data_IF_640140985810
#
_entry.id   IF_640140985810
#
_cell.length_a   1.000
_cell.length_b   1.000
_cell.length_c   1.000
_cell.angle_alpha   90.00
_cell.angle_beta   90.00
_cell.angle_gamma   90.00
#
_symmetry.space_group_name_H-M   'P 1'
#
loop_
_entity.id
_entity.type
_entity.pdbx_description
1 polymer ?
#
# COMPACT_ATOMS: atom_id res chain seq x y z
N UNK A 1 -17.11 -10.05 -6.64
CA UNK A 1 -16.31 -9.42 -5.70
C UNK A 1 -16.34 -7.73 -6.54
N UNK A 2 -17.23 -6.87 -5.24
CA UNK A 2 -17.84 -5.26 -5.51
C UNK A 2 -16.73 -4.47 -5.89
N UNK A 3 -16.68 -3.97 -6.51
CA UNK A 3 -15.55 -2.84 -6.96
C UNK A 3 -15.50 -2.10 -5.51
N UNK A 4 -14.33 -0.94 -5.26
CA UNK A 4 -14.33 -0.17 -4.80
C UNK A 4 -14.80 1.08 -4.71
N UNK A 5 -14.72 1.67 -3.78
CA UNK A 5 -15.75 3.07 -3.74
C UNK A 5 -14.27 3.88 -4.40
N UNK A 6 -14.50 5.03 -5.22
CA UNK A 6 -13.30 5.77 -5.67
C UNK A 6 -13.62 7.54 -4.94
N UNK A 7 -12.15 7.75 -4.38
CA UNK A 7 -12.40 8.79 -3.81
C UNK A 7 -11.31 9.42 -4.63
N UNK A 8 -11.89 11.34 -4.63
CA UNK A 8 -11.02 12.29 -4.80
C UNK A 8 -10.88 12.55 -3.39
N UNK A 9 -9.76 13.13 -2.90
CA UNK A 9 -9.66 13.95 -2.09
C UNK A 9 -8.68 15.26 -2.37
N UNK A 10 -9.07 16.56 -2.55
CA UNK A 10 -8.93 18.16 -3.24
C UNK A 10 -7.91 18.76 -1.66
N UNK A 11 -6.90 19.46 -2.72
CA UNK A 11 -5.99 20.52 -1.68
C UNK A 11 -6.20 20.50 -0.65
N UNK A 12 -7.43 21.03 -0.27
CA UNK A 12 -8.35 21.79 0.87
C UNK A 12 -8.58 20.28 1.61
N UNK A 13 -8.33 19.31 1.06
CA UNK A 13 -9.17 17.54 2.32
C UNK A 13 -10.62 17.58 1.88
N UNK A 14 -11.49 18.15 1.12
CA UNK A 14 -12.57 18.06 0.74
C UNK A 14 -12.64 16.83 -0.06
N UNK A 15 -13.58 15.41 0.28
CA UNK A 15 -13.71 14.45 0.13
C UNK A 15 -14.81 14.29 -1.29
N UNK A 16 -15.12 13.54 -2.36
CA UNK A 16 -15.83 13.71 -3.30
C UNK A 16 -15.55 12.37 -3.86
N UNK A 17 -16.69 11.37 -4.14
CA UNK A 17 -16.43 10.42 -4.87
C UNK A 17 -16.66 9.99 -6.23
N UNK A 18 -15.21 9.67 -7.03
CA UNK A 18 -15.46 9.31 -8.68
C UNK A 18 -15.81 8.02 -8.98
N UNK A 19 -16.92 8.40 -10.23
CA UNK A 19 -17.40 7.39 -11.09
C UNK A 19 -16.46 6.84 -12.32
N UNK A 20 -15.90 5.88 -12.16
CA UNK A 20 -15.31 5.12 -12.96
C UNK A 20 -15.82 5.70 -14.67
N UNK A 21 -14.74 5.72 -15.15
CA UNK A 21 -15.15 6.42 -16.55
C UNK A 21 -15.07 5.35 -17.87
N UNK A 22 -14.33 4.32 -17.08
CA UNK A 22 -14.06 3.15 -18.16
C UNK A 22 -13.93 1.69 -17.05
N UNK A 23 -14.33 0.70 -17.26
CA UNK A 23 -14.12 -0.37 -16.71
C UNK A 23 -13.49 -1.86 -17.84
N UNK A 24 -12.43 -2.63 -17.76
CA UNK A 24 -12.32 -3.51 -18.42
C UNK A 24 -12.04 -4.50 -17.08
N UNK A 25 -11.84 -5.81 -17.80
CA UNK A 25 -11.37 -7.18 -16.99
C UNK A 25 -10.07 -6.88 -15.89
N UNK A 26 -8.91 -6.16 -16.49
CA UNK A 26 -8.24 -5.81 -15.76
C UNK A 26 -7.84 -4.39 -15.36
N UNK A 27 -8.95 -3.11 -15.68
CA UNK A 27 -8.46 -2.19 -14.95
C UNK A 27 -9.87 -1.00 -14.75
N UNK A 28 -9.37 -0.18 -14.04
CA UNK A 28 -11.03 0.80 -13.81
C UNK A 28 -10.40 2.27 -14.14
N UNK A 29 -10.23 3.26 -15.38
CA UNK A 29 -10.20 4.14 -15.70
C UNK A 29 -11.20 5.32 -14.60
N UNK A 30 -10.16 6.25 -14.31
CA UNK A 30 -11.01 7.67 -13.50
C UNK A 30 -10.39 9.04 -13.98
N UNK A 31 -11.56 9.66 -14.13
CA UNK A 31 -11.29 10.84 -14.87
C UNK A 31 -11.70 12.02 -14.09
N UNK A 32 -11.04 12.14 -12.88
CA UNK A 32 -11.24 12.88 -12.17
C UNK A 32 -11.30 14.85 -12.79
N UNK A 33 -12.11 15.63 -12.14
CA UNK A 33 -11.92 17.07 -12.60
C UNK A 33 -10.64 17.37 -11.96
N UNK A 34 -9.80 18.47 -12.34
CA UNK A 34 -8.64 18.87 -10.75
C UNK A 34 -8.50 20.07 -11.24
N UNK A 35 -9.60 20.81 -10.61
CA UNK A 35 -10.27 22.36 -10.70
C UNK A 35 -8.60 22.91 -10.06
N UNK A 36 -8.50 22.59 -9.02
CA UNK A 36 -7.40 23.71 -8.15
C UNK A 36 -6.17 23.35 -8.13
N UNK A 37 -5.41 24.44 -8.35
CA UNK A 37 -3.84 24.24 -7.89
C UNK A 37 -3.60 23.63 -6.59
N UNK A 38 -2.60 22.24 -6.48
CA UNK A 38 -1.95 21.76 -5.51
C UNK A 38 -2.44 20.09 -5.73
N UNK A 39 -1.85 19.49 -4.38
CA UNK A 39 -1.80 17.92 -4.81
C UNK A 39 -3.31 17.20 -3.92
N UNK A 40 -3.33 16.42 -4.82
CA UNK A 40 -5.07 15.54 -4.83
C UNK A 40 -4.70 14.31 -4.41
N UNK A 41 -5.31 13.52 -3.57
CA UNK A 41 -5.31 12.18 -3.18
C UNK A 41 -6.21 11.36 -4.08
N UNK A 42 -6.11 10.47 -4.87
CA UNK A 42 -6.93 9.44 -5.29
C UNK A 42 -7.24 7.93 -4.48
N UNK A 43 -7.94 7.88 -4.02
CA UNK A 43 -8.32 6.71 -3.12
C UNK A 43 -9.74 5.65 -3.21
N UNK A 44 -8.86 4.43 -3.81
CA UNK A 44 -9.51 3.12 -3.99
C UNK A 44 -9.73 2.75 -2.45
N UNK A 45 -10.89 3.07 -1.74
CA UNK A 45 -11.45 2.02 -0.67
C UNK A 45 -11.20 0.94 -0.02
N UNK A 46 -11.18 0.55 1.19
CA UNK A 46 -11.12 -0.88 1.45
C UNK A 46 -12.13 -1.95 0.57
N UNK A 47 -11.67 -3.14 0.10
CA UNK A 47 -12.39 -3.79 -0.59
C UNK A 47 -12.50 -5.35 -0.02
N UNK A 48 -13.43 -5.72 0.18
CA UNK A 48 -13.50 -6.97 0.49
C UNK A 48 -12.93 -8.21 -0.53
N UNK A 49 -11.65 -9.22 -0.35
CA UNK A 49 -11.38 -9.57 -1.19
C UNK A 49 -11.82 -11.41 -0.80
N UNK A 50 -10.88 -12.35 -1.75
CA UNK A 50 -11.20 -13.68 -1.35
C UNK A 50 -10.43 -13.87 0.03
N UNK A 51 -11.32 -14.97 1.28
CA UNK A 51 -10.89 -15.52 1.78
C UNK A 51 -9.85 -17.00 1.56
N UNK A 52 -8.49 -17.27 2.39
CA UNK A 52 -7.62 -17.93 2.62
C UNK A 52 -7.18 -18.96 3.69
N UNK A 53 -7.69 -20.06 2.72
CA UNK A 53 -6.99 -21.20 4.31
C UNK A 53 -5.05 -20.70 4.44
N UNK A 54 -5.06 -20.69 5.81
CA UNK A 54 -3.49 -20.73 6.02
C UNK A 54 -3.04 -21.92 7.37
N UNK A 55 -1.61 -21.69 7.57
CA UNK A 55 -1.41 -22.26 8.51
C UNK A 55 -0.67 -21.57 9.49
N UNK A 56 -0.65 -21.28 11.11
CA UNK A 56 0.37 -20.55 11.84
C UNK A 56 1.00 -21.49 12.72
N UNK A 57 2.43 -21.07 12.76
CA UNK A 57 3.68 -22.18 12.88
C UNK A 57 4.08 -22.11 14.44
N UNK A 58 4.86 -22.66 15.06
CA UNK A 58 4.56 -22.50 16.35
C UNK A 58 5.48 -21.35 16.51
N UNK A 59 6.36 -20.97 15.61
CA UNK A 59 7.12 -19.10 15.94
C UNK A 59 6.10 -18.28 15.96
N UNK A 60 5.11 -18.55 15.41
CA UNK A 60 3.77 -17.54 15.07
C UNK A 60 3.69 -16.72 13.62
N UNK A 61 4.60 -17.73 12.55
CA UNK A 61 4.79 -17.09 11.66
C UNK A 61 3.26 -17.36 10.64
N UNK A 62 2.91 -16.60 9.62
CA UNK A 62 1.74 -16.76 9.27
C UNK A 62 1.72 -17.42 7.51
N UNK A 63 1.59 -18.46 6.94
CA UNK A 63 1.72 -18.68 5.53
C UNK A 63 0.25 -18.83 4.93
N UNK A 64 -0.04 -18.83 4.08
CA UNK A 64 -1.20 -19.08 2.98
C UNK A 64 -1.29 -19.26 1.61
N UNK A 65 -2.41 -19.89 1.05
CA UNK A 65 -1.87 -20.68 -0.24
C UNK A 65 -1.21 -21.62 -0.42
N UNK A 66 -0.51 -21.79 -1.29
CA UNK A 66 0.71 -22.44 -1.78
C UNK A 66 1.88 -22.52 -0.71
N UNK A 67 1.96 -21.40 0.14
CA UNK A 67 3.20 -21.58 0.87
C UNK A 67 2.64 -22.55 2.25
N UNK A 68 1.30 -22.69 2.41
CA UNK A 68 0.70 -23.64 3.52
C UNK A 68 1.74 -25.24 3.30
N UNK A 69 2.25 -25.38 1.92
CA UNK A 69 2.01 -26.50 1.73
C UNK A 69 3.91 -26.99 2.22
N UNK A 70 4.77 -25.86 2.51
CA UNK A 70 6.17 -26.23 2.69
C UNK A 70 5.78 -25.91 4.43
N UNK A 71 4.81 -25.99 5.48
CA UNK A 71 5.33 -25.69 6.73
C UNK A 71 3.85 -26.62 7.38
N UNK A 72 4.62 -27.29 8.48
CA UNK A 72 3.31 -27.64 9.52
C UNK A 72 3.07 -26.70 10.76
N UNK A 73 1.71 -26.51 10.99
CA UNK A 73 1.03 -26.03 11.89
C UNK A 73 -0.72 -25.24 12.54
N UNK A 74 -0.60 -25.13 13.02
CA UNK A 74 -2.23 -24.19 12.95
C UNK A 74 -3.23 -24.33 12.27
N UNK A 75 -4.14 -24.98 11.71
CA UNK A 75 -4.75 -23.82 10.58
C UNK A 75 -5.62 -22.56 10.99
N UNK A 76 -5.87 -21.95 10.24
CA UNK A 76 -5.86 -20.96 10.17
C UNK A 76 -6.98 -20.29 9.17
N UNK A 77 -7.61 -19.21 8.77
CA UNK A 77 -8.28 -19.01 8.06
C UNK A 77 -8.10 -17.08 7.63
N UNK A 78 -8.13 -16.60 6.65
CA UNK A 78 -7.39 -15.35 6.31
C UNK A 78 -8.71 -14.69 5.53
N UNK A 79 -9.51 -13.64 6.00
CA UNK A 79 -10.11 -12.63 4.81
C UNK A 79 -8.89 -11.61 5.16
N UNK A 80 -8.85 -11.38 3.59
CA UNK A 80 -8.12 -10.52 2.51
C UNK A 80 -8.75 -9.11 2.21
N UNK A 81 -8.39 -7.77 2.92
CA UNK A 81 -8.58 -6.30 2.08
C UNK A 81 -7.86 -5.63 1.46
N UNK A 82 -8.19 -5.08 0.68
CA UNK A 82 -6.79 -4.10 -0.40
C UNK A 82 -8.13 -2.85 -0.33
N UNK A 83 -6.36 -1.49 -0.42
CA UNK A 83 -6.97 0.14 -0.52
C UNK A 83 -5.89 0.01 -1.78
N UNK A 84 -5.82 0.73 -2.30
CA UNK A 84 -5.04 1.55 -2.84
C UNK A 84 -5.28 3.26 -2.70
N UNK A 85 -3.84 3.83 -2.94
CA UNK A 85 -3.66 5.70 -2.82
C UNK A 85 -2.26 5.97 -4.21
N UNK A 86 -3.10 6.85 -4.57
CA UNK A 86 -1.39 7.52 -5.69
C UNK A 86 -2.56 9.37 -5.50
N UNK A 87 -1.19 10.06 -5.41
CA UNK A 87 -1.16 11.15 -5.52
C UNK A 87 -0.91 12.03 -7.24
N UNK A 88 -1.92 13.35 -7.29
CA UNK A 88 -1.56 13.96 -8.89
C UNK A 88 -1.38 15.25 -8.26
N UNK A 89 -0.80 16.36 -9.16
CA UNK A 89 -0.47 17.50 -8.61
C UNK A 89 -0.80 18.67 -9.95
N UNK A 90 -1.62 19.36 -9.79
CA UNK A 90 -1.69 20.64 -10.89
C UNK A 90 -1.03 21.66 -10.20
N UNK A 91 -0.25 22.27 -11.25
CA UNK A 91 0.87 23.21 -10.67
C UNK A 91 1.71 22.73 -9.48
N UNK A 92 2.51 24.08 -8.55
CA UNK A 92 3.12 23.86 -7.50
C UNK A 92 2.34 22.67 -6.60
N UNK A 93 3.00 21.89 -5.82
CA UNK A 93 2.38 20.79 -5.03
C UNK A 93 2.45 21.42 -3.28
N UNK A 94 1.18 21.82 -2.99
CA UNK A 94 0.63 22.30 -2.10
C UNK A 94 0.16 21.00 -1.53
N UNK A 95 0.72 20.37 0.06
CA UNK A 95 0.52 18.88 0.23
C UNK A 95 0.66 19.13 1.97
N UNK A 96 -0.20 19.01 2.32
CA UNK A 96 0.10 18.48 4.16
C UNK A 96 -1.05 17.36 3.92
N UNK A 97 -0.10 16.72 5.12
CA UNK A 97 -0.55 14.59 4.97
C UNK A 97 -1.91 15.09 5.63
N UNK A 98 -3.11 14.14 5.31
CA UNK A 98 -4.48 14.30 5.93
C UNK A 98 -4.47 12.59 5.90
N UNK A 99 -4.46 12.27 6.77
CA UNK A 99 -5.15 10.68 7.15
C UNK A 99 -6.77 10.78 6.52
N UNK A 100 -7.48 9.42 6.25
CA UNK A 100 -8.38 9.14 6.54
C UNK A 100 -9.18 8.55 7.88
N UNK A 101 -8.26 8.03 8.38
CA UNK A 101 -8.39 7.30 9.32
C UNK A 101 -8.90 6.14 9.02
N UNK A 102 -8.62 5.36 8.21
CA UNK A 102 -9.78 4.13 7.68
C UNK A 102 -9.12 3.00 7.37
N UNK A 103 -9.19 1.97 7.64
CA UNK A 103 -8.57 0.75 6.88
C UNK A 103 -7.09 1.17 6.96
N UNK A 104 -5.79 0.61 6.45
CA UNK A 104 -4.77 0.69 6.36
C UNK A 104 -4.46 2.05 5.48
N UNK A 105 -3.27 2.67 5.42
CA UNK A 105 -3.01 4.37 5.04
C UNK A 105 -1.57 3.79 4.83
N UNK A 106 -0.85 4.59 4.05
CA UNK A 106 0.43 4.92 3.86
C UNK A 106 0.80 6.31 3.18
N UNK A 107 0.81 6.99 4.20
CA UNK A 107 0.88 8.67 4.16
C UNK A 107 2.17 9.53 4.24
N UNK A 108 2.59 9.90 3.08
CA UNK A 108 3.93 10.66 2.91
C UNK A 108 3.48 11.67 3.49
N UNK A 109 5.00 12.24 3.68
CA UNK A 109 4.97 13.36 5.18
C UNK A 109 5.78 15.03 4.87
N UNK A 110 5.63 14.50 3.01
CA UNK A 110 5.95 15.63 2.49
C UNK A 110 5.78 15.34 1.47
N UNK A 111 5.59 16.19 0.08
CA UNK A 111 4.37 16.66 -0.99
C UNK A 111 5.31 15.20 -1.80
N UNK A 112 4.01 14.54 -2.09
CA UNK A 112 4.54 12.93 -2.81
C UNK A 112 4.57 13.32 -4.28
N UNK A 113 4.50 14.33 -4.99
CA UNK A 113 4.81 14.88 -6.54
C UNK A 113 6.23 15.63 -6.87
N UNK A 114 6.81 15.41 -5.50
CA UNK A 114 8.24 16.46 -5.38
C UNK A 114 9.40 15.53 -5.22
N UNK A 115 9.60 14.21 -5.14
CA UNK A 115 10.38 12.82 -4.75
C UNK A 115 11.29 12.85 -5.47
N UNK A 116 12.77 12.97 -5.21
CA UNK A 116 14.07 12.69 -6.02
C UNK A 116 14.68 11.62 -5.66
N UNK A 117 15.38 11.35 -6.59
CA UNK A 117 16.63 10.21 -6.79
C UNK A 117 17.88 10.78 -5.79
N UNK A 118 18.26 10.00 -4.15
CA UNK A 118 18.81 10.02 -3.64
C UNK A 118 18.45 10.91 -2.19
N UNK A 119 17.03 11.39 -2.44
CA UNK A 119 16.77 11.99 -1.19
C UNK A 119 15.69 11.38 -0.21
N UNK A 120 15.92 10.99 0.99
CA UNK A 120 15.12 10.32 1.71
C UNK A 120 13.38 10.97 1.60
N UNK A 121 13.05 9.60 1.47
CA UNK A 121 10.96 10.16 1.59
C UNK A 121 10.71 9.52 2.52
N UNK A 122 10.12 10.04 3.60
CA UNK A 122 9.26 9.79 5.23
C UNK A 122 7.93 9.52 4.60
N UNK A 123 7.31 8.29 5.22
CA UNK A 123 5.99 7.94 5.09
C UNK A 123 5.61 7.86 6.58
N UNK A 124 4.26 7.38 6.72
CA UNK A 124 3.77 6.97 8.27
C UNK A 124 2.90 5.81 7.79
N UNK A 125 3.08 5.27 8.17
CA UNK A 125 1.94 3.60 8.27
C UNK A 125 0.56 3.83 9.48
N UNK A 126 -0.40 3.57 8.55
CA UNK A 126 -1.30 3.71 10.26
C UNK A 126 -2.41 2.63 9.62
N UNK A 127 -3.06 2.57 10.63
CA UNK A 127 -3.96 1.71 10.63
C UNK A 127 -5.38 1.98 11.65
N UNK A 128 -6.49 2.49 11.23
CA UNK A 128 -7.62 3.18 11.39
C UNK A 128 -7.47 4.71 12.10
N UNK A 129 -6.02 5.30 11.83
CA UNK A 129 -5.50 6.42 12.11
C UNK A 129 -4.38 6.22 13.47
N UNK A 130 -3.98 4.96 13.96
CA UNK A 130 -3.31 4.36 14.66
C UNK A 130 -1.86 4.13 13.78
N UNK A 131 -0.95 4.81 14.79
CA UNK A 131 0.70 4.21 14.40
C UNK A 131 0.90 2.96 14.13
N UNK A 132 1.45 2.34 12.99
CA UNK A 132 1.60 0.73 13.31
C UNK A 132 3.33 0.80 13.19
N UNK A 133 3.18 0.46 14.55
CA UNK A 133 5.27 0.20 15.12
C UNK A 133 5.50 -1.68 14.08
N UNK A 134 6.99 -1.32 13.28
CA UNK A 134 7.62 -2.63 12.75
C UNK A 134 6.67 -2.64 11.59
N UNK A 135 6.10 -2.31 10.95
CA UNK A 135 4.82 -2.51 9.97
C UNK A 135 6.25 -2.85 8.58
N UNK A 136 6.25 -3.78 7.79
CA UNK A 136 6.84 -4.19 6.73
C UNK A 136 6.33 -3.17 5.74
N UNK A 137 7.05 -2.00 4.50
CA UNK A 137 7.02 -1.65 3.99
C UNK A 137 7.67 -2.51 2.58
N UNK A 138 7.02 -2.58 1.58
CA UNK A 138 7.71 -3.44 0.33
C UNK A 138 7.51 -2.24 -0.70
N UNK A 139 9.22 -1.81 -0.86
CA UNK A 139 9.41 -1.44 -1.60
C UNK A 139 9.78 -1.79 -3.66
N UNK A 140 8.82 -1.38 -4.42
CA UNK A 140 9.26 -1.70 -5.40
C UNK A 140 8.92 -0.95 -6.96
N UNK A 141 9.90 -1.06 -7.52
CA UNK A 141 10.15 -0.10 -8.49
C UNK A 141 9.35 -0.42 -10.08
N UNK A 142 9.00 0.35 -10.55
CA UNK A 142 8.63 -0.49 -12.09
C UNK A 142 9.24 -1.09 -12.95
N UNK A 143 8.93 -2.14 -13.35
CA UNK A 143 9.41 -3.18 -14.07
C UNK A 143 10.21 -4.23 -13.09
N UNK A 144 10.38 -4.50 -11.94
CA UNK A 144 10.85 -4.85 -10.98
C UNK A 144 9.93 -6.28 -10.81
N UNK A 145 8.80 -6.47 -11.01
CA UNK A 145 7.80 -7.51 -11.39
C UNK A 145 8.16 -8.40 -12.93
N UNK A 146 8.76 -8.04 -13.69
CA UNK A 146 9.25 -8.69 -15.05
C UNK A 146 10.59 -8.85 -15.40
N UNK A 147 11.25 -9.10 -13.91
CA UNK A 147 12.59 -9.44 -13.89
C UNK A 147 12.54 -11.01 -13.31
N UNK A 148 12.57 -11.54 -15.12
CA UNK A 148 12.54 -13.25 -14.22
C UNK A 148 13.46 -13.98 -13.95
N UNK A 149 14.68 -13.60 -13.48
CA UNK A 149 15.80 -13.92 -13.01
C UNK A 149 15.80 -13.69 -11.36
N UNK A 150 14.65 -13.34 -10.92
CA UNK A 150 14.83 -12.73 -9.43
C UNK A 150 14.05 -13.91 -8.65
N UNK A 151 14.74 -14.72 -7.99
CA UNK A 151 15.04 -16.13 -7.00
C UNK A 151 14.44 -15.75 -5.80
N UNK A 152 13.32 -14.65 -5.74
CA UNK A 152 12.80 -14.37 -4.45
C UNK A 152 11.40 -13.58 -4.59
N UNK A 153 10.62 -14.55 -3.82
CA UNK A 153 8.96 -13.71 -4.60
C UNK A 153 9.01 -12.64 -3.20
N UNK A 154 8.29 -11.53 -4.25
CA UNK A 154 8.24 -9.88 -3.77
C UNK A 154 7.81 -10.06 -2.27
N UNK A 155 6.20 -11.29 -2.18
CA UNK A 155 5.12 -11.31 -1.18
C UNK A 155 5.67 -12.20 -0.29
N UNK A 156 6.93 -12.84 -0.21
CA UNK A 156 7.22 -14.18 0.51
C UNK A 156 7.01 -13.40 2.10
N UNK A 157 6.77 -14.02 3.00
CA UNK A 157 7.26 -13.49 4.07
C UNK A 157 8.36 -13.85 4.98
N UNK A 158 8.87 -15.01 4.74
CA UNK A 158 10.24 -14.55 4.66
C UNK A 158 11.46 -14.34 3.75
N UNK A 159 10.61 -13.02 3.13
CA UNK A 159 11.83 -12.71 1.96
C UNK A 159 12.54 -11.61 2.83
N UNK A 160 13.89 -11.33 2.72
CA UNK A 160 15.14 -10.10 3.82
C UNK A 160 15.38 -9.44 2.45
N UNK A 161 14.53 -8.67 1.68
CA UNK A 161 15.19 -8.29 0.73
C UNK A 161 15.68 -6.92 0.93
N UNK A 162 16.93 -6.09 0.59
CA UNK A 162 17.24 -4.73 0.79
C UNK A 162 15.93 -3.66 0.70
N UNK A 163 15.19 -3.83 -0.03
CA UNK A 163 14.33 -2.86 -0.59
C UNK A 163 12.55 -3.51 0.61
N UNK A 164 12.97 -4.22 1.93
CA UNK A 164 11.77 -4.30 2.75
C UNK A 164 12.38 -3.21 3.63
N UNK A 165 11.40 -1.99 3.75
CA UNK A 165 11.72 -0.89 4.95
C UNK A 165 10.90 -1.73 6.10
N UNK A 166 11.18 -0.87 7.21
CA UNK A 166 10.57 -1.50 8.37
C UNK A 166 9.94 -0.38 9.26
N UNK A 167 8.81 -0.19 9.52
CA UNK A 167 8.27 1.18 10.38
C UNK A 167 8.95 1.02 11.29
N UNK A 168 9.16 2.70 12.33
CA UNK A 168 9.96 2.22 13.59
C UNK A 168 8.40 2.07 14.43
N UNK A 169 9.05 2.95 16.07
CA UNK A 169 7.97 2.76 16.84
C UNK A 169 6.64 3.30 16.70
N UNK A 170 6.86 4.62 15.77
CA UNK A 170 5.47 5.49 15.37
C UNK A 170 5.23 5.53 14.09
N UNK A 171 5.51 4.66 13.35
CA UNK A 171 4.94 3.95 12.26
C UNK A 171 5.57 4.47 11.20
N UNK A 172 6.85 4.98 11.50
CA UNK A 172 7.56 5.90 10.25
C UNK A 172 8.12 5.00 9.46
N UNK A 173 8.19 5.33 8.17
CA UNK A 173 8.86 4.69 7.43
C UNK A 173 10.05 5.81 6.20
N UNK A 174 11.38 5.09 6.40
CA UNK A 174 12.15 6.07 5.89
C UNK A 174 12.48 5.22 4.52
N UNK A 175 12.86 5.43 2.93
CA UNK A 175 13.37 4.94 2.20
C UNK A 175 14.08 5.64 1.50
N UNK A 176 15.41 5.52 0.20
CA UNK A 176 15.86 6.67 -0.72
C UNK A 176 16.31 5.69 -1.46
N UNK A 177 15.58 6.76 -2.60
CA UNK A 177 15.25 6.60 -4.34
C UNK A 177 16.87 6.14 -4.76
N UNK A 178 16.76 5.14 -4.92
CA UNK A 178 18.47 4.81 -5.88
C UNK A 178 18.09 5.27 -7.49
N UNK A 179 16.78 4.96 -7.79
CA UNK A 179 16.22 5.18 -9.66
C UNK A 179 15.14 6.16 -9.53
N UNK A 180 14.91 7.01 -10.88
CA UNK A 180 13.83 7.34 -10.93
C UNK A 180 12.93 6.62 -11.54
N UNK A 181 11.84 6.81 -12.19
CA UNK A 181 10.49 6.07 -12.64
C UNK A 181 9.29 6.00 -11.36
N UNK A 182 8.26 5.03 -11.80
CA UNK A 182 7.47 4.68 -10.73
C UNK A 182 7.59 3.92 -9.66
N UNK A 183 7.29 3.77 -8.22
CA UNK A 183 7.77 3.46 -7.33
C UNK A 183 6.21 2.72 -6.51
N UNK A 184 5.93 1.44 -6.52
CA UNK A 184 4.96 0.83 -5.81
C UNK A 184 5.53 0.67 -4.21
N UNK A 185 4.87 1.15 -3.38
CA UNK A 185 4.69 0.91 -1.52
C UNK A 185 3.47 0.16 -1.31
N UNK A 186 3.72 -1.10 -1.03
CA UNK A 186 2.87 -2.04 -0.30
C UNK A 186 3.19 -2.19 1.00
N UNK A 187 2.34 -2.35 1.70
CA UNK A 187 2.31 -2.39 3.46
C UNK A 187 0.71 -3.52 3.72
N UNK A 188 1.17 -4.32 4.58
CA UNK A 188 0.37 -5.83 4.90
C UNK A 188 0.49 -5.82 6.31
N UNK A 189 -0.73 -5.86 7.25
CA UNK A 189 -1.15 -6.23 8.51
C UNK A 189 -1.94 -7.14 8.54
N UNK A 190 -1.33 -8.41 9.70
CA UNK A 190 -2.18 -8.85 9.64
C UNK A 190 -2.80 -9.22 11.18
N UNK A 191 -4.43 -9.22 11.49
CA UNK A 191 -4.85 -8.95 12.54
C UNK A 191 -5.99 -10.28 13.04
N UNK A 192 -5.50 -10.51 14.11
CA UNK A 192 -6.13 -11.65 14.91
C UNK A 192 -7.32 -11.61 15.35
N UNK A 193 -8.84 -11.64 14.69
CA UNK A 193 -9.54 -11.45 15.06
C UNK A 193 -10.54 -12.58 15.71
N UNK A 194 -9.93 -13.20 16.08
CA UNK A 194 -10.31 -14.55 17.21
C UNK A 194 -10.53 -15.74 16.30
N UNK A 195 -10.74 -17.08 17.00
CA UNK A 195 -11.02 -18.46 17.03
C UNK A 195 -10.41 -19.09 15.41
N UNK A 196 -9.20 -18.34 15.64
CA UNK A 196 -8.06 -19.03 14.39
C UNK A 196 -8.22 -18.12 12.92
N UNK A 197 -9.24 -17.12 12.68
CA UNK A 197 -9.45 -16.23 11.75
C UNK A 197 -8.79 -14.98 12.05
N UNK A 198 -8.21 -14.44 10.82
CA UNK A 198 -6.99 -13.59 10.62
C UNK A 198 -8.01 -12.34 9.65
N UNK A 199 -7.48 -11.47 9.61
CA UNK A 199 -7.97 -10.38 8.60
C UNK A 199 -6.67 -9.56 7.98
N UNK A 200 -5.93 -10.13 6.85
CA UNK A 200 -4.74 -9.01 6.32
C UNK A 200 -5.23 -8.09 5.52
N UNK A 201 -4.85 -6.77 6.03
CA UNK A 201 -5.31 -5.25 5.67
C UNK A 201 -4.40 -5.13 4.80
N UNK A 202 -4.39 -4.85 3.27
CA UNK A 202 -3.45 -4.18 2.54
C UNK A 202 -3.29 -2.90 2.03
N UNK A 203 -2.66 -2.12 1.93
CA UNK A 203 -2.30 -0.48 1.07
C UNK A 203 -1.52 -0.60 0.44
N UNK A 204 -1.63 -0.20 -0.68
CA UNK A 204 -0.71 -0.07 -2.20
C UNK A 204 -0.52 1.75 -2.14
N UNK A 205 0.49 2.16 -2.00
CA UNK A 205 0.47 3.95 -2.63
C UNK A 205 1.96 3.95 -3.85
N UNK A 206 1.09 4.02 -4.82
CA UNK A 206 2.16 4.30 -6.22
C UNK A 206 2.51 5.91 -6.56
N UNK A 207 3.56 6.01 -6.54
CA UNK A 207 4.29 7.41 -6.69
C UNK A 207 5.30 7.65 -7.86
N UNK A 208 5.82 8.45 -7.94
CA UNK A 208 7.20 8.94 -9.33
C UNK A 208 7.88 9.17 -8.68
N UNK A 209 9.05 8.77 -9.07
CA UNK A 209 10.64 9.28 -8.64
C UNK A 209 11.26 10.18 -9.39
N UNK A 210 11.35 11.66 -9.34
CA UNK A 210 11.80 12.15 -10.55
C UNK A 210 13.62 12.26 -10.77
N UNK A 211 14.09 12.27 -12.04
CA UNK A 211 16.05 12.44 -11.98
C UNK A 211 16.29 13.64 -11.35
N UNK A 212 17.42 13.98 -11.21
CA UNK A 212 18.64 15.03 -11.05
C UNK A 212 18.18 15.55 -11.76
#
# INVERSE_FOLDING_TARGET
MHAPVYYLIDPHGDQSTIAPAAKTSAAVYLEPLIADSGTYRIHAAPRKGPQYRGVETEDGKKYFSDDTLRVAGKKITLQYFSSADTYVCKGKPDYTPTPLNHGVEIIPLSPPNALKVGEPVNFRVLRDGQAVAHARMVVAYDNEHYVLDNPVDLYDVENQRRNNVFADGDGLCTFIPEKPGLVLLFVTIHENIGSNRWESHNNSLTLEIRGR
#
